data_IF_995604975564
#
_entry.id   IF_995604975564
#
_cell.length_a   1.000
_cell.length_b   1.000
_cell.length_c   1.000
_cell.angle_alpha   90.00
_cell.angle_beta   90.00
_cell.angle_gamma   90.00
#
_symmetry.space_group_name_H-M   'P 1'
#
loop_
_entity.id
_entity.type
_entity.pdbx_description
1 polymer ?
#
# COMPACT_ATOMS: atom_id res chain seq x y z
N UNK A 1 -43.04 -101.74 45.71
CA UNK A 1 -42.21 -101.51 44.24
C UNK A 1 -43.19 -101.16 43.44
N UNK A 2 -43.42 -99.95 43.03
CA UNK A 2 -42.30 -99.24 41.89
C UNK A 2 -41.62 -98.04 41.87
N UNK A 3 -40.34 -97.77 40.91
CA UNK A 3 -39.85 -96.50 41.15
C UNK A 3 -39.68 -95.11 41.35
N UNK A 4 -38.54 -94.70 40.91
CA UNK A 4 -38.82 -93.15 41.21
C UNK A 4 -38.66 -92.35 40.16
N UNK A 5 -39.52 -90.90 39.65
CA UNK A 5 -38.99 -90.57 38.65
C UNK A 5 -38.42 -89.48 39.04
N UNK A 6 -37.05 -88.84 38.09
CA UNK A 6 -35.94 -87.98 38.08
C UNK A 6 -36.35 -86.65 37.72
N UNK A 7 -36.11 -85.86 38.38
CA UNK A 7 -36.57 -84.55 38.93
C UNK A 7 -35.22 -83.94 38.13
N UNK A 8 -34.99 -83.78 37.15
CA UNK A 8 -34.42 -83.21 35.62
C UNK A 8 -34.19 -81.17 36.63
N UNK A 9 -32.81 -81.16 36.64
CA UNK A 9 -32.28 -80.04 37.06
C UNK A 9 -32.24 -79.38 35.62
N UNK A 10 -33.18 -78.00 35.44
CA UNK A 10 -32.77 -77.25 34.40
C UNK A 10 -31.93 -76.27 35.18
N UNK A 11 -30.66 -76.67 34.65
CA UNK A 11 -29.41 -75.47 35.10
C UNK A 11 -29.04 -75.26 33.42
N UNK A 12 -29.36 -74.12 32.90
CA UNK A 12 -29.49 -73.76 31.49
C UNK A 12 -29.62 -72.56 30.93
N UNK A 13 -30.27 -71.38 31.60
CA UNK A 13 -30.28 -70.26 31.14
C UNK A 13 -29.82 -68.91 32.26
N UNK A 14 -28.47 -69.56 32.63
CA UNK A 14 -27.61 -68.34 33.45
C UNK A 14 -26.33 -67.85 32.95
N UNK A 15 -25.94 -68.79 31.74
CA UNK A 15 -24.54 -68.89 31.21
C UNK A 15 -25.13 -68.05 29.75
N UNK A 16 -25.85 -68.25 29.17
CA UNK A 16 -26.12 -67.50 28.21
C UNK A 16 -26.23 -65.82 27.93
N UNK A 17 -26.95 -65.24 28.94
CA UNK A 17 -27.36 -63.67 29.79
C UNK A 17 -26.45 -63.02 30.09
N UNK A 18 -25.07 -63.97 30.80
CA UNK A 18 -23.61 -63.24 31.44
C UNK A 18 -22.99 -62.91 30.01
N UNK A 19 -22.68 -63.94 28.87
CA UNK A 19 -22.20 -63.60 27.95
C UNK A 19 -22.71 -62.35 26.84
N UNK A 20 -24.23 -62.49 26.51
CA UNK A 20 -24.25 -61.48 26.00
C UNK A 20 -24.64 -59.95 26.98
N UNK A 21 -24.24 -60.01 28.04
CA UNK A 21 -23.82 -58.49 28.71
C UNK A 21 -22.63 -58.34 28.76
N UNK A 22 -21.25 -59.18 28.78
CA UNK A 22 -19.88 -59.05 28.57
C UNK A 22 -19.64 -58.49 26.96
N UNK A 23 -20.65 -59.16 26.00
CA UNK A 23 -20.30 -58.51 24.66
C UNK A 23 -20.69 -56.81 24.36
N UNK A 24 -21.88 -56.37 25.06
CA UNK A 24 -22.49 -55.41 25.37
C UNK A 24 -21.48 -54.44 25.42
N UNK A 25 -20.46 -54.80 27.40
CA UNK A 25 -20.01 -53.60 27.49
C UNK A 25 -18.23 -53.67 26.64
N UNK A 26 -18.06 -54.92 26.40
CA UNK A 26 -16.97 -54.79 25.67
C UNK A 26 -17.33 -53.98 24.15
N UNK A 27 -18.26 -53.77 24.16
CA UNK A 27 -18.85 -53.15 22.88
C UNK A 27 -19.04 -51.55 23.18
N UNK A 28 -19.06 -51.24 23.95
CA UNK A 28 -19.71 -50.25 24.38
C UNK A 28 -18.49 -49.51 25.21
N UNK A 29 -17.06 -50.54 25.71
CA UNK A 29 -15.48 -49.74 25.79
C UNK A 29 -14.65 -49.65 24.50
N UNK A 30 -15.27 -50.09 23.17
CA UNK A 30 -14.53 -49.99 21.98
C UNK A 30 -15.07 -48.67 21.61
N UNK A 31 -16.82 -48.54 21.86
CA UNK A 31 -17.25 -47.21 21.46
C UNK A 31 -16.54 -46.09 21.82
N UNK A 32 -16.02 -46.31 23.50
CA UNK A 32 -15.61 -45.05 24.40
C UNK A 32 -14.66 -45.00 23.78
N UNK A 33 -14.02 -46.20 23.60
CA UNK A 33 -12.19 -45.47 23.15
C UNK A 33 -12.07 -45.16 21.78
N UNK A 34 -12.98 -45.03 20.57
CA UNK A 34 -12.96 -44.78 19.34
C UNK A 34 -13.42 -43.55 19.85
N UNK A 35 -13.91 -42.30 20.76
CA UNK A 35 -14.96 -41.35 20.84
C UNK A 35 -13.51 -40.79 21.49
N UNK A 36 -12.33 -41.39 22.46
CA UNK A 36 -11.84 -40.90 22.96
C UNK A 36 -10.49 -40.34 21.90
N UNK A 37 -10.17 -40.93 21.16
CA UNK A 37 -8.91 -41.38 19.72
C UNK A 37 -9.61 -39.57 19.27
N UNK A 38 -10.98 -40.04 18.65
CA UNK A 38 -11.34 -38.79 17.87
C UNK A 38 -11.36 -37.80 18.64
N UNK A 39 -11.54 -37.37 20.20
CA UNK A 39 -11.35 -36.09 21.05
C UNK A 39 -10.23 -35.95 20.69
N UNK A 40 -8.98 -36.38 20.94
CA UNK A 40 -7.75 -36.38 20.86
C UNK A 40 -7.33 -35.36 19.64
N UNK A 41 -7.72 -36.03 18.15
CA UNK A 41 -7.60 -35.57 16.90
C UNK A 41 -8.34 -34.23 17.17
N UNK A 42 -9.33 -34.18 17.39
CA UNK A 42 -9.97 -32.54 17.43
C UNK A 42 -9.41 -31.66 18.61
N UNK A 43 -9.03 -31.99 19.57
CA UNK A 43 -8.11 -31.54 20.33
C UNK A 43 -6.53 -31.21 19.82
N UNK A 44 -5.92 -31.63 19.28
CA UNK A 44 -4.71 -31.75 18.04
C UNK A 44 -5.23 -30.11 17.54
N UNK A 45 -6.05 -30.31 16.37
CA UNK A 45 -6.64 -29.54 15.69
C UNK A 45 -6.60 -28.26 15.85
N UNK A 46 -7.73 -28.04 16.92
CA UNK A 46 -7.77 -26.70 17.82
C UNK A 46 -6.44 -26.15 18.52
N UNK A 47 -5.65 -26.98 18.34
CA UNK A 47 -4.52 -25.98 19.12
C UNK A 47 -3.64 -25.76 17.93
N UNK A 48 -3.54 -26.46 16.57
CA UNK A 48 -3.03 -26.23 15.49
C UNK A 48 -3.77 -24.78 15.02
N UNK A 49 -4.94 -25.13 14.81
CA UNK A 49 -5.36 -23.67 14.63
C UNK A 49 -5.46 -22.40 15.68
N UNK A 50 -5.01 -22.88 16.58
CA UNK A 50 -4.78 -21.40 17.94
C UNK A 50 -3.47 -20.74 17.70
N UNK A 51 -2.81 -22.04 16.88
CA UNK A 51 -1.24 -21.49 16.59
C UNK A 51 -0.88 -20.63 15.53
N UNK A 52 -1.69 -21.35 14.30
CA UNK A 52 -1.81 -20.55 13.17
C UNK A 52 -2.50 -18.95 12.90
N UNK A 53 -3.80 -19.17 13.88
CA UNK A 53 -4.90 -17.78 14.59
C UNK A 53 -3.39 -17.05 14.66
N UNK A 54 -2.90 -17.10 15.90
CA UNK A 54 -2.24 -16.52 16.45
C UNK A 54 -0.69 -16.10 15.70
N UNK A 55 -0.20 -16.17 14.59
CA UNK A 55 0.77 -16.13 13.96
C UNK A 55 0.22 -15.07 12.99
N UNK A 56 -1.25 -15.25 12.15
CA UNK A 56 -1.56 -14.89 11.48
C UNK A 56 -1.88 -13.44 12.01
N UNK A 57 -2.58 -13.13 13.08
CA UNK A 57 -2.91 -11.52 14.10
C UNK A 57 -1.47 -11.14 14.08
N UNK A 58 -0.20 -11.88 14.49
CA UNK A 58 0.83 -10.71 14.32
C UNK A 58 1.38 -10.78 13.36
N UNK A 59 1.26 -10.94 11.67
CA UNK A 59 1.31 -10.75 10.42
C UNK A 59 0.68 -9.29 10.60
N UNK A 60 -0.89 -9.54 10.59
CA UNK A 60 -2.00 -8.15 10.39
C UNK A 60 -1.12 -7.29 10.62
N UNK A 61 -1.06 -7.25 12.65
CA UNK A 61 -0.59 -5.90 13.37
C UNK A 61 1.13 -5.50 12.26
N UNK A 62 1.56 -6.60 12.01
CA UNK A 62 2.97 -6.06 11.65
C UNK A 62 2.59 -5.32 10.10
N UNK A 63 1.96 -5.71 9.33
CA UNK A 63 1.07 -5.13 8.18
C UNK A 63 0.80 -3.86 8.38
N UNK A 64 -0.37 -3.56 9.44
CA UNK A 64 -1.20 -2.50 9.86
C UNK A 64 0.13 -1.69 10.17
N UNK A 65 1.31 -1.51 10.95
CA UNK A 65 2.06 -1.04 11.37
C UNK A 65 2.85 -0.36 10.52
N UNK A 66 3.38 -1.36 9.07
CA UNK A 66 4.06 -0.92 8.20
C UNK A 66 3.38 0.25 7.18
N UNK A 67 1.64 -0.34 6.95
CA UNK A 67 1.03 0.57 5.94
C UNK A 67 0.78 2.21 7.07
N UNK A 68 0.77 2.13 8.31
CA UNK A 68 0.85 3.47 9.34
C UNK A 68 1.66 4.27 8.58
N UNK A 69 2.85 3.30 8.44
CA UNK A 69 4.40 4.08 8.45
C UNK A 69 4.63 4.66 6.84
N UNK A 70 4.06 3.72 6.27
CA UNK A 70 3.95 4.05 5.01
C UNK A 70 3.23 5.35 4.16
N UNK A 71 1.92 5.41 4.95
CA UNK A 71 1.07 6.72 4.92
C UNK A 71 1.57 7.92 5.46
N UNK A 72 2.33 8.07 6.25
CA UNK A 72 3.26 9.02 7.56
C UNK A 72 4.00 9.32 6.57
N UNK A 73 4.46 8.42 5.40
CA UNK A 73 6.14 9.07 4.62
C UNK A 73 5.24 9.42 3.46
N UNK A 74 4.39 8.96 2.53
CA UNK A 74 3.45 9.54 1.71
C UNK A 74 3.31 11.05 2.21
N UNK A 75 2.55 11.46 3.25
CA UNK A 75 1.57 13.07 3.82
C UNK A 75 2.95 13.62 3.47
N UNK A 76 4.15 13.43 4.44
CA UNK A 76 5.38 14.24 4.59
C UNK A 76 5.76 14.48 3.09
N UNK A 77 6.08 13.66 2.16
CA UNK A 77 6.57 13.23 0.69
C UNK A 77 5.38 14.49 -0.26
N UNK A 78 4.32 14.39 -0.29
CA UNK A 78 3.19 15.21 -0.46
C UNK A 78 3.17 16.95 -0.12
N UNK A 79 3.52 16.66 1.24
CA UNK A 79 3.94 18.39 2.06
C UNK A 79 4.74 18.77 1.48
N UNK A 80 6.40 17.70 0.91
CA UNK A 80 7.45 18.20 0.38
C UNK A 80 7.11 19.01 -1.03
N UNK A 81 6.37 18.43 -1.54
CA UNK A 81 6.28 18.34 -3.13
C UNK A 81 5.29 19.69 -3.83
N UNK A 82 4.49 19.93 -2.72
CA UNK A 82 3.58 21.02 -2.76
C UNK A 82 4.23 22.14 -2.32
N UNK A 83 5.22 22.37 -1.24
CA UNK A 83 5.93 23.38 -0.49
C UNK A 83 7.31 23.49 -1.73
N UNK A 84 7.75 22.78 -2.46
CA UNK A 84 8.99 22.83 -3.94
C UNK A 84 8.07 23.31 -4.89
N UNK A 85 6.48 23.40 -4.83
CA UNK A 85 5.95 23.61 -6.00
C UNK A 85 5.92 24.93 -6.35
N UNK A 86 5.21 25.19 -5.31
CA UNK A 86 5.48 27.11 -4.46
C UNK A 86 6.22 27.49 -4.98
N UNK A 87 7.57 27.11 -3.75
CA UNK A 87 8.70 28.39 -3.91
C UNK A 87 9.16 28.23 -5.47
N UNK A 88 9.06 27.03 -6.54
CA UNK A 88 9.46 26.99 -7.26
C UNK A 88 8.26 28.48 -8.65
N UNK A 89 7.31 28.14 -8.33
CA UNK A 89 6.61 29.29 -8.71
C UNK A 89 6.52 30.62 -8.39
N UNK A 90 6.84 31.22 -7.39
CA UNK A 90 7.31 32.15 -6.20
C UNK A 90 8.45 32.86 -7.41
N UNK A 91 9.83 31.92 -7.68
CA UNK A 91 10.66 32.54 -8.58
C UNK A 91 11.01 32.60 -9.63
N UNK A 92 9.74 31.61 -10.55
CA UNK A 92 9.39 31.71 -12.16
C UNK A 92 9.12 33.17 -11.67
N UNK A 93 7.80 33.92 -11.41
CA UNK A 93 7.35 35.07 -11.03
C UNK A 93 8.28 36.47 -10.66
N UNK A 94 9.46 36.31 -9.12
CA UNK A 94 10.27 36.69 -9.20
C UNK A 94 11.19 37.14 -10.64
N UNK A 95 11.57 35.69 -11.36
CA UNK A 95 12.32 36.32 -12.61
C UNK A 95 11.83 36.60 -13.49
N UNK A 96 10.37 36.73 -13.54
CA UNK A 96 9.71 37.22 -14.68
C UNK A 96 9.56 39.17 -14.24
N UNK A 97 9.24 39.47 -13.39
CA UNK A 97 9.21 40.58 -12.50
C UNK A 97 10.46 41.29 -12.89
N UNK A 98 11.46 40.50 -12.11
CA UNK A 98 12.96 40.92 -12.77
C UNK A 98 13.28 41.37 -14.11
N UNK A 99 12.87 40.02 -14.93
CA UNK A 99 13.53 40.48 -16.99
C UNK A 99 12.35 41.30 -16.80
N UNK A 100 11.22 41.64 -17.08
CA UNK A 100 10.35 42.77 -17.44
C UNK A 100 10.55 44.15 -17.15
N UNK A 101 11.28 44.21 -15.34
CA UNK A 101 12.17 45.62 -14.91
C UNK A 101 13.41 45.82 -15.80
N UNK A 102 14.53 44.93 -16.11
CA UNK A 102 15.84 45.23 -16.49
C UNK A 102 15.40 45.42 -18.21
N UNK A 103 14.50 45.02 -18.84
CA UNK A 103 14.11 44.91 -20.27
C UNK A 103 13.39 46.17 -20.14
N UNK A 104 13.04 47.28 -19.33
CA UNK A 104 11.81 48.06 -19.44
C UNK A 104 11.96 48.98 -20.28
N UNK A 105 13.37 49.73 -20.29
CA UNK A 105 14.19 50.56 -20.94
C UNK A 105 14.98 50.20 -22.42
N UNK A 106 14.62 49.04 -22.98
CA UNK A 106 14.90 48.52 -23.99
C UNK A 106 14.24 49.07 -25.29
N UNK A 107 14.44 49.38 -26.34
CA UNK A 107 14.08 49.10 -27.57
C UNK A 107 14.22 47.93 -28.15
N UNK A 108 13.55 47.35 -28.85
CA UNK A 108 14.25 46.56 -29.67
C UNK A 108 14.43 46.43 -31.18
N UNK A 109 15.01 46.75 -32.09
CA UNK A 109 15.31 47.58 -33.36
C UNK A 109 14.79 45.87 -34.35
N UNK A 110 14.26 45.47 -34.91
CA UNK A 110 13.66 44.67 -35.96
C UNK A 110 13.86 45.11 -37.65
N UNK A 111 14.85 44.43 -38.47
CA UNK A 111 14.97 44.29 -40.09
C UNK A 111 15.91 45.32 -40.15
N UNK A 112 17.23 45.67 -39.68
CA UNK A 112 17.74 46.48 -39.68
C UNK A 112 18.80 45.04 -40.69
N UNK A 113 19.72 45.72 -41.68
CA UNK A 113 20.42 44.83 -42.49
C UNK A 113 22.00 44.59 -41.53
N UNK A 114 21.91 43.20 -41.36
CA UNK A 114 23.25 42.81 -40.93
C UNK A 114 24.37 43.14 -41.68
N UNK A 115 25.56 44.68 -40.97
CA UNK A 115 26.69 45.06 -41.46
C UNK A 115 27.85 44.40 -41.00
N UNK A 116 28.67 43.71 -41.74
CA UNK A 116 29.64 43.17 -40.90
C UNK A 116 30.57 43.88 -40.76
N UNK A 117 31.10 45.13 -40.64
CA UNK A 117 31.90 46.05 -40.31
C UNK A 117 31.70 47.37 -39.80
N UNK A 118 30.05 47.26 -39.40
CA UNK A 118 29.69 48.63 -38.63
C UNK A 118 29.34 48.71 -37.81
N UNK A 119 29.83 49.85 -36.74
CA UNK A 119 29.01 51.02 -36.04
C UNK A 119 27.36 50.58 -35.73
N UNK A 120 27.05 49.88 -34.97
CA UNK A 120 25.70 49.38 -34.59
C UNK A 120 25.12 50.47 -33.78
N UNK A 121 25.57 51.88 -33.23
CA UNK A 121 25.13 53.01 -33.13
C UNK A 121 25.03 54.07 -33.92
N UNK A 122 25.61 53.97 -35.08
CA UNK A 122 25.64 54.64 -35.98
C UNK A 122 24.65 54.22 -37.06
N UNK A 123 24.60 52.96 -36.87
CA UNK A 123 22.93 52.38 -37.88
C UNK A 123 22.01 52.46 -37.23
N UNK A 124 21.93 52.29 -35.80
CA UNK A 124 20.81 53.06 -35.23
C UNK A 124 20.21 53.96 -35.34
N UNK A 125 20.95 55.51 -35.45
CA UNK A 125 20.73 56.69 -35.47
C UNK A 125 20.09 57.31 -36.92
N UNK A 126 21.01 56.23 -37.52
CA UNK A 126 20.66 56.33 -39.46
C UNK A 126 19.23 56.03 -39.76
N UNK A 127 19.02 54.69 -38.82
CA UNK A 127 17.70 54.02 -39.14
C UNK A 127 16.15 54.69 -38.16
N UNK A 128 17.03 55.64 -37.02
CA UNK A 128 15.71 56.40 -36.53
C UNK A 128 15.42 58.02 -37.11
N UNK A 129 16.64 58.23 -37.70
CA UNK A 129 16.23 59.18 -38.94
C UNK A 129 15.84 59.08 -40.49
N UNK A 130 16.28 57.97 -40.79
CA UNK A 130 15.46 57.69 -42.25
C UNK A 130 13.94 56.96 -42.16
N UNK A 131 13.90 55.71 -41.18
CA UNK A 131 12.61 55.35 -41.09
C UNK A 131 11.88 55.83 -40.21
N UNK A 132 12.21 56.16 -39.39
CA UNK A 132 10.99 56.99 -37.91
C UNK A 132 11.19 58.99 -38.01
N UNK A 133 11.79 59.01 -38.57
CA UNK A 133 11.52 60.88 -39.20
C UNK A 133 11.82 61.57 -38.26
N UNK A 134 12.63 60.96 -37.12
CA UNK A 134 13.44 61.74 -35.99
C UNK A 134 14.60 62.76 -36.34
N UNK A 135 14.18 64.27 -35.99
CA UNK A 135 15.95 65.27 -35.94
C UNK A 135 16.75 64.38 -35.77
N UNK A 136 17.87 64.10 -36.11
CA UNK A 136 19.50 63.98 -35.59
C UNK A 136 19.40 64.88 -33.99
N UNK A 137 18.99 66.55 -34.07
CA UNK A 137 19.43 66.81 -32.91
C UNK A 137 19.08 66.51 -31.80
N UNK A 138 17.89 65.32 -31.99
CA UNK A 138 17.06 64.67 -31.02
C UNK A 138 17.36 63.72 -30.36
N UNK A 139 18.19 62.69 -30.88
CA UNK A 139 19.08 61.27 -30.62
C UNK A 139 19.74 61.98 -30.21
N UNK A 140 20.20 61.90 -28.62
CA UNK A 140 21.48 61.92 -27.63
C UNK A 140 22.34 60.32 -27.96
N UNK A 141 23.49 60.71 -27.70
CA UNK A 141 24.64 59.64 -27.32
C UNK A 141 23.50 58.43 -27.10
N UNK A 142 23.75 56.91 -27.39
CA UNK A 142 22.97 55.88 -26.59
C UNK A 142 23.86 54.88 -26.28
#
# INVERSE_FOLDING_TARGET
MPQPQKKHRRREDSADAEDSTTTVEVSLLQSINNKLAILELLHQDIKELKTSLEFSQSQIETLEKENNGLQTKITMLTSKVNNLTSENNQMKETILDLQCRSMRDNFIFLGIPETTQGNPEETIKEFMHSTLKLLMKTVKTI
#
